data_IF_096172275536
#
_entry.id   IF_096172275536
#
_cell.length_a   1.000
_cell.length_b   1.000
_cell.length_c   1.000
_cell.angle_alpha   90.00
_cell.angle_beta   90.00
_cell.angle_gamma   90.00
#
_symmetry.space_group_name_H-M   'P 1'
#
loop_
_entity.id
_entity.type
_entity.pdbx_description
1 polymer ?
#
# COMPACT_ATOMS: atom_id res chain seq x y z
N UNK A 1 -10.45 -57.85 -59.47
CA UNK A 1 -9.93 -57.64 -58.51
C UNK A 1 -9.62 -56.49 -57.92
N UNK A 2 -10.07 -55.72 -57.42
CA UNK A 2 -10.17 -54.35 -57.39
C UNK A 2 -10.13 -54.09 -55.94
N UNK A 3 -9.26 -53.89 -55.15
CA UNK A 3 -9.01 -52.84 -53.46
C UNK A 3 -9.77 -51.99 -53.48
N UNK A 4 -10.54 -51.64 -53.02
CA UNK A 4 -11.35 -50.33 -51.84
C UNK A 4 -10.92 -49.44 -51.11
N UNK A 5 -9.98 -48.15 -51.25
CA UNK A 5 -9.80 -47.56 -50.50
C UNK A 5 -10.57 -47.18 -49.09
N UNK A 6 -10.09 -47.36 -48.12
CA UNK A 6 -11.05 -47.16 -46.71
C UNK A 6 -10.58 -45.51 -46.81
N UNK A 7 -11.06 -44.78 -46.56
CA UNK A 7 -11.36 -43.57 -46.27
C UNK A 7 -11.01 -43.33 -44.85
N UNK A 8 -10.03 -42.55 -44.10
CA UNK A 8 -10.50 -42.81 -42.60
C UNK A 8 -10.31 -40.89 -42.18
N UNK A 9 -11.80 -40.85 -41.50
CA UNK A 9 -12.33 -40.03 -41.43
C UNK A 9 -11.79 -39.07 -39.81
N UNK A 10 -10.08 -38.06 -39.93
CA UNK A 10 -9.99 -37.85 -38.52
C UNK A 10 -10.85 -36.55 -38.24
N UNK A 11 -11.34 -36.84 -37.36
CA UNK A 11 -12.62 -35.73 -36.23
C UNK A 11 -11.13 -35.01 -35.66
N UNK A 12 -10.45 -33.68 -35.86
CA UNK A 12 -9.98 -32.58 -35.25
C UNK A 12 -10.80 -31.81 -34.12
N UNK A 13 -10.43 -32.28 -33.46
CA UNK A 13 -11.43 -31.40 -32.02
C UNK A 13 -10.72 -30.26 -31.44
N UNK A 14 -11.14 -29.01 -32.02
CA UNK A 14 -10.59 -27.89 -31.59
C UNK A 14 -10.92 -27.74 -30.17
N UNK A 15 -9.85 -27.48 -29.60
CA UNK A 15 -10.06 -26.84 -28.03
C UNK A 15 -10.06 -25.35 -28.13
N UNK A 16 -11.23 -24.77 -28.30
CA UNK A 16 -11.94 -22.98 -27.74
C UNK A 16 -11.07 -23.10 -26.33
N UNK A 17 -9.51 -22.80 -26.72
CA UNK A 17 -9.15 -21.72 -25.27
C UNK A 17 -10.21 -20.54 -25.01
N UNK A 18 -11.34 -20.48 -23.94
CA UNK A 18 -12.06 -18.94 -23.95
C UNK A 18 -10.85 -18.64 -22.78
N UNK A 19 -10.99 -17.25 -23.62
CA UNK A 19 -10.30 -15.88 -22.69
C UNK A 19 -10.71 -15.85 -21.42
N UNK A 20 -9.56 -15.82 -20.13
CA UNK A 20 -10.22 -15.69 -19.04
C UNK A 20 -10.03 -14.12 -18.81
N UNK A 21 -11.17 -13.32 -18.57
CA UNK A 21 -11.33 -12.34 -18.27
C UNK A 21 -11.11 -12.62 -16.73
N UNK A 22 -10.50 -11.00 -16.71
CA UNK A 22 -10.12 -11.25 -14.70
C UNK A 22 -11.23 -10.62 -14.65
N UNK A 23 -11.64 -11.15 -13.39
CA UNK A 23 -13.01 -10.89 -13.11
C UNK A 23 -13.30 -9.54 -12.10
N UNK A 24 -14.17 -8.34 -12.24
CA UNK A 24 -13.90 -7.47 -11.68
C UNK A 24 -14.50 -7.66 -9.99
N UNK A 25 -14.55 -9.06 -9.45
CA UNK A 25 -15.08 -9.49 -8.08
C UNK A 25 -14.01 -9.11 -6.91
N UNK A 26 -13.02 -8.83 -7.09
CA UNK A 26 -12.00 -8.06 -6.45
C UNK A 26 -12.35 -6.89 -6.28
N UNK A 27 -12.53 -5.66 -6.63
CA UNK A 27 -13.46 -4.25 -6.35
C UNK A 27 -14.28 -4.33 -5.33
N UNK A 28 -15.60 -5.57 -5.69
CA UNK A 28 -16.69 -5.33 -4.56
C UNK A 28 -15.78 -5.90 -3.59
N UNK A 29 -14.53 -6.89 -3.46
CA UNK A 29 -14.50 -7.45 -1.92
C UNK A 29 -13.41 -6.22 -1.44
N UNK A 30 -12.63 -5.31 -2.23
CA UNK A 30 -11.71 -4.32 -1.38
C UNK A 30 -12.95 -3.20 -1.27
N UNK A 31 -13.90 -2.83 -1.67
CA UNK A 31 -14.70 -2.08 -1.21
C UNK A 31 -15.60 -2.40 0.11
N UNK A 32 -15.98 -3.71 0.16
CA UNK A 32 -16.49 -4.17 1.56
C UNK A 32 -15.43 -4.00 2.46
N UNK A 33 -13.94 -4.35 2.32
CA UNK A 33 -12.68 -4.62 2.99
C UNK A 33 -12.91 -3.12 4.03
N UNK A 34 -12.96 -2.12 2.98
CA UNK A 34 -12.97 -0.58 3.30
C UNK A 34 -14.23 -0.18 3.93
N UNK A 35 -15.59 -0.52 4.12
CA UNK A 35 -16.85 -0.38 4.55
C UNK A 35 -16.72 -1.41 5.84
N UNK A 36 -16.20 -2.14 5.99
CA UNK A 36 -16.44 -3.09 7.16
C UNK A 36 -15.09 -2.51 8.48
N UNK A 37 -14.94 -1.57 8.46
CA UNK A 37 -14.62 -0.98 9.38
C UNK A 37 -12.64 -0.65 9.03
N UNK A 38 -12.24 -0.71 7.74
CA UNK A 38 -11.17 -0.14 7.86
C UNK A 38 -11.37 1.53 7.51
N UNK A 39 -12.04 1.70 6.46
CA UNK A 39 -12.26 3.09 7.34
C UNK A 39 -12.80 4.27 8.15
N UNK A 40 -13.04 3.29 9.35
CA UNK A 40 -13.03 3.97 10.48
C UNK A 40 -11.72 3.64 11.41
N UNK A 41 -11.00 2.83 10.89
CA UNK A 41 -9.61 3.16 11.86
C UNK A 41 -8.50 3.42 11.48
N UNK A 42 -8.53 4.04 9.72
CA UNK A 42 -7.71 4.61 9.70
C UNK A 42 -8.19 6.34 10.30
N UNK A 43 -9.59 6.84 10.16
CA UNK A 43 -9.86 8.22 10.88
C UNK A 43 -9.94 7.99 12.56
N UNK A 44 -9.33 7.42 12.89
CA UNK A 44 -9.46 7.16 14.43
C UNK A 44 -8.77 8.26 14.82
N UNK A 45 -9.57 8.77 15.95
CA UNK A 45 -8.91 10.12 16.36
C UNK A 45 -7.03 10.32 16.63
N UNK A 46 -6.33 8.85 17.56
CA UNK A 46 -5.01 8.92 17.01
C UNK A 46 -4.58 9.09 16.11
N UNK A 47 -4.55 8.63 14.72
CA UNK A 47 -4.20 9.08 13.34
C UNK A 47 -4.31 10.20 13.45
N UNK A 48 -5.98 11.30 13.74
CA UNK A 48 -5.76 12.23 12.68
C UNK A 48 -5.14 13.57 13.80
N UNK A 49 -4.84 13.28 15.46
CA UNK A 49 -3.88 13.23 16.54
C UNK A 49 -2.48 13.98 15.91
N UNK A 50 -2.01 12.49 15.68
CA UNK A 50 -0.36 12.28 15.11
C UNK A 50 -0.32 13.39 14.18
N UNK A 51 -1.05 13.38 13.19
CA UNK A 51 -1.12 14.02 11.54
C UNK A 51 -1.06 15.30 11.73
N UNK A 52 -1.67 15.76 12.68
CA UNK A 52 -1.91 17.45 13.15
C UNK A 52 -0.60 17.88 14.24
N UNK A 53 -0.46 16.68 15.04
CA UNK A 53 1.10 17.23 15.78
C UNK A 53 2.25 17.80 14.97
N UNK A 54 2.58 16.58 13.82
CA UNK A 54 3.48 16.17 13.07
C UNK A 54 3.36 17.41 12.01
N UNK A 55 2.24 17.55 11.37
CA UNK A 55 2.16 18.84 10.47
C UNK A 55 2.54 20.27 11.25
N UNK A 56 2.37 20.50 12.56
CA UNK A 56 2.87 21.47 12.93
C UNK A 56 4.39 21.44 13.38
N UNK A 57 4.80 20.44 13.59
CA UNK A 57 6.15 20.47 13.66
C UNK A 57 7.21 20.83 12.41
N UNK A 58 6.16 20.39 11.27
CA UNK A 58 7.00 20.88 10.23
C UNK A 58 6.31 21.27 8.97
N UNK A 59 5.73 23.08 9.90
CA UNK A 59 4.94 23.98 8.91
C UNK A 59 6.31 24.46 8.27
N UNK A 60 7.40 24.26 8.97
CA UNK A 60 8.33 25.35 8.18
C UNK A 60 9.30 25.05 7.77
N UNK A 61 9.24 23.80 7.42
CA UNK A 61 10.19 22.73 6.64
C UNK A 61 10.20 23.08 5.24
N UNK A 62 11.32 23.17 4.56
CA UNK A 62 11.52 23.68 2.92
C UNK A 62 11.47 22.08 2.52
N UNK A 63 11.88 21.73 0.77
CA UNK A 63 12.13 20.42 0.25
C UNK A 63 13.50 20.26 0.34
N UNK A 64 14.86 20.99 0.63
CA UNK A 64 15.78 20.67 1.24
C UNK A 64 15.57 19.60 2.42
N UNK A 65 15.06 20.47 3.74
CA UNK A 65 14.75 19.70 4.66
C UNK A 65 14.24 17.90 4.80
N UNK A 66 13.00 18.02 4.10
CA UNK A 66 12.23 16.74 3.53
C UNK A 66 13.35 15.86 2.81
N UNK A 67 13.88 16.19 1.67
CA UNK A 67 14.82 15.57 1.19
C UNK A 67 16.12 15.26 1.46
N UNK A 68 16.63 16.03 2.64
CA UNK A 68 17.31 15.70 3.92
C UNK A 68 17.30 14.40 4.51
N UNK A 69 15.32 14.25 5.14
CA UNK A 69 14.85 13.41 5.67
C UNK A 69 15.00 12.41 5.38
N UNK A 70 14.58 12.28 3.90
CA UNK A 70 14.47 10.85 2.87
C UNK A 70 15.29 10.24 2.69
N UNK A 71 17.09 11.28 2.47
CA UNK A 71 18.05 10.71 2.54
C UNK A 71 18.65 10.09 3.78
N UNK A 72 18.16 10.22 4.86
CA UNK A 72 18.48 9.94 6.02
C UNK A 72 17.89 9.16 6.42
N UNK A 73 16.84 8.66 6.06
CA UNK A 73 16.26 7.10 5.79
C UNK A 73 16.59 6.21 5.53
N UNK A 74 16.96 6.38 3.88
CA UNK A 74 17.55 5.64 2.93
C UNK A 74 18.42 5.15 3.34
N UNK A 75 19.81 6.04 4.05
CA UNK A 75 20.86 5.59 4.85
C UNK A 75 20.74 4.55 5.76
N UNK A 76 19.72 4.41 6.77
CA UNK A 76 19.85 3.60 7.65
C UNK A 76 19.14 2.50 7.25
N UNK A 77 18.16 2.45 6.17
CA UNK A 77 17.65 1.34 5.91
C UNK A 77 18.58 0.40 4.80
N UNK A 78 20.05 1.09 4.23
CA UNK A 78 20.80 0.46 3.69
C UNK A 78 21.98 -0.19 4.94
N UNK A 79 22.02 0.70 5.87
CA UNK A 79 22.97 -0.07 7.27
C UNK A 79 21.95 -1.23 7.99
N UNK A 80 20.51 -1.34 7.37
CA UNK A 80 19.58 -2.45 8.38
C UNK A 80 18.95 -2.04 9.13
N UNK A 81 19.49 -0.53 9.74
CA UNK A 81 18.71 -0.20 10.47
C UNK A 81 18.96 1.19 11.39
N UNK A 82 18.39 2.38 11.63
CA UNK A 82 18.82 3.36 12.64
C UNK A 82 18.01 4.19 13.58
N UNK A 83 18.47 5.09 13.92
CA UNK A 83 17.47 5.72 15.03
C UNK A 83 15.95 6.40 14.37
N UNK A 84 16.24 7.06 13.05
CA UNK A 84 15.15 7.48 12.96
C UNK A 84 13.94 6.56 12.13
N UNK A 85 14.25 5.10 11.95
CA UNK A 85 13.56 4.19 11.61
C UNK A 85 13.29 3.90 12.92
N UNK A 86 14.09 3.28 14.14
CA UNK A 86 13.87 2.79 15.45
C UNK A 86 12.53 3.82 15.87
N UNK A 87 12.78 5.20 16.09
CA UNK A 87 11.78 5.67 16.50
C UNK A 87 10.35 6.25 15.54
N UNK A 88 10.27 6.46 14.58
CA UNK A 88 9.02 5.97 13.57
C UNK A 88 8.43 4.48 13.86
N UNK A 89 9.45 4.00 14.08
CA UNK A 89 8.45 2.27 14.31
C UNK A 89 8.23 1.65 15.32
N UNK A 90 8.94 2.22 16.08
CA UNK A 90 8.08 2.69 17.99
C UNK A 90 7.15 3.58 18.15
N UNK A 91 7.09 4.30 17.52
CA UNK A 91 5.98 5.52 18.12
C UNK A 91 4.72 5.11 18.40
N UNK A 92 3.72 5.52 19.10
CA UNK A 92 2.32 5.08 19.48
C UNK A 92 1.49 4.86 18.09
N UNK A 93 2.05 5.81 16.77
CA UNK A 93 0.61 5.24 15.83
C UNK A 93 1.06 4.68 14.97
N UNK A 94 2.26 4.15 14.75
CA UNK A 94 3.15 2.63 14.01
C UNK A 94 2.63 1.53 14.79
N UNK A 95 2.74 1.92 15.83
CA UNK A 95 2.30 0.65 17.07
C UNK A 95 0.69 0.40 16.67
N UNK A 96 -0.40 1.42 16.75
CA UNK A 96 -1.85 1.23 16.24
C UNK A 96 -1.78 0.57 15.22
N UNK A 97 -1.16 1.19 13.48
CA UNK A 97 -1.22 0.56 12.69
C UNK A 97 -0.80 -0.92 12.52
N UNK A 98 0.09 -1.16 13.23
CA UNK A 98 0.53 -2.82 13.33
C UNK A 98 -0.40 -3.50 13.88
N UNK A 99 -1.47 -3.33 14.79
CA UNK A 99 -2.88 -3.46 15.41
C UNK A 99 -3.83 -3.47 14.53
N UNK A 100 -3.64 -2.64 13.61
CA UNK A 100 -4.69 -2.46 12.62
C UNK A 100 -4.46 -3.34 11.26
N UNK A 101 -3.23 -3.39 10.56
CA UNK A 101 -2.50 -4.29 9.69
C UNK A 101 -3.39 -5.72 10.20
N UNK A 102 -2.89 -6.48 11.33
CA UNK A 102 -3.12 -7.58 12.22
C UNK A 102 -3.99 -8.06 12.03
N UNK A 103 -5.24 -7.01 12.35
CA UNK A 103 -6.57 -7.41 12.75
C UNK A 103 -7.26 -7.74 10.92
N UNK A 104 -6.69 -7.42 10.06
CA UNK A 104 -7.12 -7.89 8.73
C UNK A 104 -6.73 -9.31 8.53
N UNK A 105 -5.90 -9.51 9.14
CA UNK A 105 -5.17 -10.85 8.86
C UNK A 105 -4.90 -11.48 7.20
N UNK A 106 -3.79 -10.36 7.17
CA UNK A 106 -3.23 -10.08 5.86
C UNK A 106 -4.08 -9.65 4.47
N UNK A 107 -5.11 -9.41 4.74
CA UNK A 107 -5.98 -8.63 3.46
C UNK A 107 -4.83 -6.78 3.31
N UNK A 108 -5.25 -6.38 4.51
CA UNK A 108 -4.53 -5.14 4.17
C UNK A 108 -2.49 -5.57 4.41
N UNK A 109 -1.53 -5.32 4.22
CA UNK A 109 0.18 -5.62 3.65
C UNK A 109 0.48 -4.89 4.37
N UNK A 110 0.33 -3.49 4.28
CA UNK A 110 1.03 -2.47 4.82
C UNK A 110 -0.41 -1.13 5.20
N UNK A 111 0.54 -0.23 5.71
CA UNK A 111 -0.50 0.95 5.90
C UNK A 111 0.84 1.88 6.71
N UNK A 112 0.16 3.39 6.09
CA UNK A 112 1.27 4.67 6.18
C UNK A 112 0.30 5.70 6.71
N UNK A 113 1.09 6.40 7.39
CA UNK A 113 0.09 7.58 7.84
C UNK A 113 1.37 8.71 7.37
N UNK A 114 0.46 9.96 6.11
CA UNK A 114 1.84 10.80 6.12
C UNK A 114 1.15 12.34 6.26
N UNK A 115 2.05 13.18 6.40
CA UNK A 115 2.10 14.91 6.89
C UNK A 115 1.29 15.61 5.00
N UNK A 116 1.15 16.53 5.72
CA UNK A 116 0.79 17.36 4.56
C UNK A 116 1.66 17.97 3.85
N UNK A 117 3.24 17.36 3.85
CA UNK A 117 4.29 17.34 3.18
C UNK A 117 4.92 16.13 2.47
N UNK A 118 3.86 15.30 2.83
CA UNK A 118 3.97 13.72 2.57
C UNK A 118 4.92 12.84 3.65
N UNK A 119 5.57 13.54 4.43
CA UNK A 119 6.32 12.30 5.34
C UNK A 119 5.77 11.82 6.27
N UNK A 120 6.18 10.88 6.31
CA UNK A 120 5.52 9.24 7.37
C UNK A 120 5.52 9.46 8.53
N UNK A 121 4.40 10.18 9.11
CA UNK A 121 4.15 10.07 10.82
C UNK A 121 3.87 8.75 11.37
N UNK A 122 3.59 7.87 10.44
CA UNK A 122 3.54 6.80 11.04
C UNK A 122 3.53 5.02 10.30
N UNK A 123 3.79 3.93 10.43
CA UNK A 123 3.78 2.84 9.58
C UNK A 123 3.61 2.15 10.04
N UNK A 124 3.09 0.77 9.82
CA UNK A 124 2.64 -0.45 10.27
C UNK A 124 4.09 -1.39 9.70
N UNK A 125 4.17 -1.23 8.51
CA UNK A 125 5.12 -1.56 7.71
C UNK A 125 6.46 -0.64 7.71
N UNK A 126 7.87 -0.99 6.95
CA UNK A 126 9.38 -0.73 6.81
C UNK A 126 9.14 0.06 5.08
N UNK A 127 8.76 1.13 4.98
CA UNK A 127 8.89 1.06 3.73
C UNK A 127 10.73 1.41 3.00
N UNK A 128 10.98 1.60 1.83
CA UNK A 128 12.41 2.18 1.42
C UNK A 128 12.74 3.76 1.55
N UNK A 129 11.98 4.01 1.85
CA UNK A 129 11.87 5.77 1.78
C UNK A 129 10.86 6.04 2.54
N UNK A 130 11.70 7.97 3.31
CA UNK A 130 10.57 8.27 4.15
C UNK A 130 9.28 9.63 3.98
N UNK A 131 9.74 10.26 2.90
CA UNK A 131 8.89 11.08 1.81
C UNK A 131 8.14 10.10 1.02
N UNK A 132 7.13 10.57 0.82
CA UNK A 132 5.85 9.84 -0.10
C UNK A 132 5.01 10.80 -0.68
N UNK A 133 5.89 12.39 -0.58
CA UNK A 133 5.15 13.11 -1.42
C UNK A 133 5.33 12.84 -2.80
N UNK A 134 6.31 12.67 -3.37
CA UNK A 134 5.67 12.22 -4.95
C UNK A 134 4.93 10.76 -5.64
N UNK A 135 4.71 10.22 -4.42
CA UNK A 135 4.04 9.16 -4.82
C UNK A 135 2.26 9.53 -5.21
N UNK A 136 2.13 8.68 -5.50
CA UNK A 136 0.59 8.35 -6.71
C UNK A 136 -0.49 8.26 -5.38
N UNK A 137 0.05 7.37 -4.46
CA UNK A 137 -0.71 7.60 -2.85
C UNK A 137 -0.97 8.50 -2.24
N UNK A 138 -0.16 9.28 -2.72
CA UNK A 138 -0.18 10.97 -1.54
C UNK A 138 -0.87 11.92 -2.65
N UNK A 139 -0.51 11.98 -3.91
CA UNK A 139 -0.88 12.94 -4.69
C UNK A 139 -2.55 13.21 -5.13
N UNK A 140 -2.70 11.50 -5.23
CA UNK A 140 -4.48 11.26 -5.71
C UNK A 140 -5.68 11.54 -4.37
N UNK A 141 -4.76 11.42 -3.32
CA UNK A 141 -5.58 11.26 -1.94
C UNK A 141 -5.27 12.13 -1.15
N UNK A 142 -4.42 13.68 -0.97
CA UNK A 142 -4.25 14.43 -0.46
C UNK A 142 -5.04 15.77 -0.44
N UNK A 143 -6.01 16.29 0.26
CA UNK A 143 -6.53 17.72 0.01
C UNK A 143 -7.79 16.69 -0.71
N UNK A 144 -8.22 15.77 -1.00
CA UNK A 144 -8.93 14.68 -1.77
C UNK A 144 -10.73 14.93 -0.76
N UNK A 145 -10.12 14.62 0.43
CA UNK A 145 -11.48 15.07 0.98
C UNK A 145 -12.20 13.04 1.22
#
# INVERSE_FOLDING_TARGET
>A
MFPMKKILASTVALLMAAPSFASTDYVSAIEKLVAGGLKAEIAAPVVLAAIREQNAQHAALDQAAVDAMDLQWRAEIKAGDGPMIQETMANAISAYLKDVQAKHGGLVTEIFVMDHLGLNVGQSERTSDYWQGDEAKFQKSYGAG
#
